data_IF_895310384877
#
_entry.id   IF_895310384877
#
_cell.length_a   1.000
_cell.length_b   1.000
_cell.length_c   1.000
_cell.angle_alpha   90.00
_cell.angle_beta   90.00
_cell.angle_gamma   90.00
#
_symmetry.space_group_name_H-M   'P 1'
#
loop_
_entity.id
_entity.type
_entity.pdbx_description
1 polymer ?
#
# COMPACT_ATOMS: atom_id res chain seq x y z
N UNK A 1 -10.52 7.36 26.51
CA UNK A 1 -11.09 7.52 25.35
C UNK A 1 -12.66 6.99 25.74
N UNK A 2 -13.32 7.78 25.00
CA UNK A 2 -14.74 7.85 24.82
C UNK A 2 -15.57 6.91 23.89
N UNK A 3 -16.56 6.24 23.94
CA UNK A 3 -16.94 5.85 23.09
C UNK A 3 -17.49 6.83 21.77
N UNK A 4 -18.00 8.31 21.69
CA UNK A 4 -17.85 9.16 21.15
C UNK A 4 -17.01 9.56 20.17
N UNK A 5 -15.66 9.98 20.65
CA UNK A 5 -14.46 9.95 20.00
C UNK A 5 -14.28 8.70 18.79
N UNK A 6 -14.47 7.01 18.97
CA UNK A 6 -14.54 6.70 18.06
C UNK A 6 -16.04 6.40 16.95
N UNK A 7 -16.96 7.67 16.76
CA UNK A 7 -18.08 7.61 16.16
C UNK A 7 -18.12 7.96 14.68
N UNK A 8 -16.94 8.86 14.53
CA UNK A 8 -16.26 9.33 13.11
C UNK A 8 -16.04 7.91 12.36
N UNK A 9 -14.98 6.93 12.74
CA UNK A 9 -14.19 5.77 12.38
C UNK A 9 -15.47 5.12 11.85
N UNK A 10 -17.11 5.05 12.06
CA UNK A 10 -17.93 3.80 12.19
C UNK A 10 -17.40 2.88 12.77
N UNK A 11 -18.26 1.52 13.21
CA UNK A 11 -18.28 0.37 13.20
C UNK A 11 -18.38 -0.94 12.03
N UNK A 12 -17.54 -1.87 12.24
CA UNK A 12 -16.28 -1.73 12.91
C UNK A 12 -15.20 -0.97 12.02
N UNK A 13 -13.72 -0.62 13.00
CA UNK A 13 -12.95 0.07 12.78
C UNK A 13 -11.74 -1.03 12.86
N UNK A 14 -10.47 -0.20 12.47
CA UNK A 14 -9.34 -1.05 12.48
C UNK A 14 -8.02 -0.44 13.47
N UNK A 15 -7.84 -1.23 14.14
CA UNK A 15 -6.81 -0.52 15.05
C UNK A 15 -5.38 -1.15 14.63
N UNK A 16 -4.52 -0.23 14.54
CA UNK A 16 -3.12 -1.11 13.74
C UNK A 16 -1.82 -0.52 15.15
N UNK A 17 -0.89 -0.96 15.10
CA UNK A 17 0.20 -0.01 15.84
C UNK A 17 0.42 0.79 14.91
N UNK A 18 1.63 1.68 14.93
CA UNK A 18 1.63 2.84 14.41
C UNK A 18 3.42 2.63 14.24
N UNK A 19 3.96 1.50 14.65
CA UNK A 19 5.24 1.62 14.29
C UNK A 19 6.18 0.35 14.31
N UNK A 20 5.17 -0.56 14.89
CA UNK A 20 5.77 -2.18 15.04
C UNK A 20 4.53 -2.66 13.61
N UNK A 21 4.62 -2.28 12.71
CA UNK A 21 3.45 -3.10 11.45
C UNK A 21 4.26 -4.30 10.85
N UNK A 22 4.75 -5.18 11.10
CA UNK A 22 4.78 -6.46 10.20
C UNK A 22 4.25 -7.47 10.01
N UNK A 23 3.41 -8.21 9.23
CA UNK A 23 2.81 -9.17 9.19
C UNK A 23 1.50 -9.13 9.38
N UNK A 24 0.97 -7.93 9.87
CA UNK A 24 -0.11 -7.54 10.72
C UNK A 24 -0.71 -7.80 11.94
N UNK A 25 0.68 -8.30 12.21
CA UNK A 25 0.41 -8.77 14.08
C UNK A 25 0.60 -7.73 14.59
N UNK A 26 -0.74 -7.37 15.58
CA UNK A 26 -1.22 -6.44 16.48
C UNK A 26 -2.28 -5.63 15.77
N UNK A 27 -2.72 -6.03 14.53
CA UNK A 27 -3.82 -5.36 14.19
C UNK A 27 -4.90 -5.79 13.98
N UNK A 28 -6.19 -5.08 14.23
CA UNK A 28 -7.26 -5.70 14.80
C UNK A 28 -8.33 -4.69 14.18
N UNK A 29 -8.97 -5.69 12.97
CA UNK A 29 -9.22 -5.05 11.46
C UNK A 29 -11.07 -5.13 11.90
N UNK A 30 -11.63 -5.72 13.20
CA UNK A 30 -12.98 -5.27 13.26
C UNK A 30 -12.97 -5.12 14.50
N UNK A 31 -12.73 -3.50 15.05
CA UNK A 31 -12.77 -3.25 16.37
C UNK A 31 -14.07 -2.45 16.28
N UNK A 32 -15.00 -2.88 17.32
CA UNK A 32 -16.14 -2.23 17.31
C UNK A 32 -16.26 -1.11 18.88
N UNK A 33 -15.37 -1.30 19.79
CA UNK A 33 -15.41 -0.40 20.90
C UNK A 33 -14.03 0.13 21.46
N UNK A 34 -14.17 0.99 22.97
CA UNK A 34 -12.90 1.13 23.38
C UNK A 34 -12.13 -0.78 24.39
N UNK A 35 -12.98 -1.27 24.51
CA UNK A 35 -12.57 -2.36 24.62
C UNK A 35 -11.29 -3.21 23.76
N UNK A 36 -11.96 -3.16 22.41
CA UNK A 36 -10.64 -3.46 21.35
C UNK A 36 -9.41 -3.03 21.10
N UNK A 37 -9.54 -1.73 21.13
CA UNK A 37 -8.60 -0.78 20.82
C UNK A 37 -7.40 -1.09 22.21
N UNK A 38 -8.00 -1.34 23.64
CA UNK A 38 -7.41 -1.46 25.08
C UNK A 38 -6.74 -3.18 24.29
N UNK A 39 -7.11 -4.15 24.18
CA UNK A 39 -7.11 -5.53 24.36
C UNK A 39 -6.04 -5.15 23.29
N UNK A 40 -5.83 -4.32 21.67
CA UNK A 40 -4.67 -4.71 20.66
C UNK A 40 -3.58 -3.75 21.37
N UNK A 41 -3.86 -2.95 22.41
CA UNK A 41 -2.47 -2.35 22.59
C UNK A 41 -1.30 -2.96 23.86
N UNK A 42 -2.52 -4.32 24.30
CA UNK A 42 -1.47 -5.33 24.73
C UNK A 42 -0.33 -5.87 24.12
N UNK A 43 -0.49 -5.91 22.82
CA UNK A 43 0.36 -6.73 21.52
C UNK A 43 1.99 -5.74 22.23
N UNK A 44 1.57 -4.52 21.77
CA UNK A 44 2.99 -3.92 21.86
C UNK A 44 2.59 -2.54 22.56
N UNK A 45 2.15 -2.55 24.69
CA UNK A 45 2.20 -1.44 24.87
C UNK A 45 2.66 -0.27 24.98
N UNK A 46 4.32 0.12 24.41
CA UNK A 46 4.72 0.98 24.26
C UNK A 46 4.86 1.92 23.40
N UNK A 47 3.74 0.88 22.45
CA UNK A 47 4.00 1.65 21.17
C UNK A 47 2.53 2.88 20.45
N UNK A 48 2.59 3.40 19.65
CA UNK A 48 1.35 4.20 19.40
C UNK A 48 0.78 3.34 18.24
N UNK A 49 -1.15 3.57 18.43
CA UNK A 49 -1.71 2.97 17.77
C UNK A 49 -2.79 4.05 16.99
N UNK A 50 -2.88 3.62 15.69
CA UNK A 50 -3.63 4.47 14.53
C UNK A 50 -5.01 3.79 14.59
N UNK A 51 -5.98 4.55 14.70
CA UNK A 51 -7.50 4.18 14.68
C UNK A 51 -7.84 4.35 13.09
N UNK A 52 -8.53 3.66 12.09
CA UNK A 52 -8.80 4.05 10.98
C UNK A 52 -9.67 3.35 10.49
N UNK A 53 -11.01 4.07 9.64
CA UNK A 53 -12.11 3.54 9.61
C UNK A 53 -12.03 2.63 8.63
N UNK A 54 -12.77 1.41 8.56
CA UNK A 54 -12.77 0.28 7.97
C UNK A 54 -12.80 0.86 6.68
N UNK A 55 -11.89 0.39 5.19
CA UNK A 55 -12.55 0.75 4.16
C UNK A 55 -12.98 -0.40 3.46
N UNK A 56 -14.11 -0.40 2.84
CA UNK A 56 -14.77 -1.45 2.02
C UNK A 56 -14.20 -1.21 0.79
N UNK A 57 -13.12 -1.94 -0.20
CA UNK A 57 -13.18 -1.37 -1.34
C UNK A 57 -14.29 -1.91 -2.43
N UNK A 58 -14.64 -1.51 -3.63
CA UNK A 58 -15.46 -1.29 -4.55
C UNK A 58 -15.23 -2.68 -5.20
N UNK A 59 -16.10 -3.52 -5.27
CA UNK A 59 -15.73 -4.89 -6.15
C UNK A 59 -16.72 -4.94 -7.98
N UNK A 60 -16.05 -5.38 -8.48
CA UNK A 60 -16.41 -5.13 -10.36
C UNK A 60 -15.84 -6.49 -10.82
N UNK A 61 -16.39 -6.77 -11.48
CA UNK A 61 -15.80 -8.22 -11.88
C UNK A 61 -15.03 -9.35 -11.48
N UNK A 62 -15.35 -9.47 -10.28
CA UNK A 62 -15.11 -10.53 -8.90
C UNK A 62 -13.68 -9.57 -8.39
N UNK A 63 -13.18 -8.68 -8.68
CA UNK A 63 -12.18 -7.97 -8.09
C UNK A 63 -12.56 -6.82 -7.31
N UNK A 64 -11.68 -6.76 -6.21
CA UNK A 64 -11.46 -5.94 -5.10
C UNK A 64 -10.14 -4.89 -5.71
N UNK A 65 -11.05 -3.47 -5.58
CA UNK A 65 -10.00 -2.17 -6.62
C UNK A 65 -9.17 -1.62 -5.03
N UNK A 66 -8.11 -2.68 -4.70
CA UNK A 66 -7.26 -2.81 -3.86
C UNK A 66 -5.76 -2.85 -4.94
N UNK A 67 -5.01 -1.83 -4.62
CA UNK A 67 -3.85 -2.02 -5.29
C UNK A 67 -2.67 -1.57 -4.65
N UNK A 68 -1.70 -2.34 -4.88
CA UNK A 68 -0.15 -1.47 -4.55
C UNK A 68 0.81 -0.56 -5.66
N UNK A 69 1.00 0.22 -5.68
CA UNK A 69 1.77 0.99 -6.58
C UNK A 69 3.55 1.62 -5.56
N UNK A 70 4.18 1.17 -6.49
CA UNK A 70 5.55 1.12 -6.66
C UNK A 70 5.52 2.04 -7.06
N UNK A 71 6.50 3.31 -6.42
CA UNK A 71 7.27 4.29 -7.32
C UNK A 71 8.44 3.93 -7.25
N UNK A 72 9.54 4.21 -8.78
CA UNK A 72 10.98 3.76 -8.71
C UNK A 72 11.51 4.88 -9.54
N UNK A 73 12.56 5.73 -9.44
CA UNK A 73 13.09 6.73 -9.95
C UNK A 73 12.33 7.07 -11.05
N UNK A 74 11.03 8.15 -10.29
CA UNK A 74 10.02 8.51 -11.56
C UNK A 74 9.06 7.96 -12.50
N UNK A 75 9.39 6.61 -12.35
CA UNK A 75 8.55 5.53 -12.63
C UNK A 75 7.19 5.00 -12.13
N UNK A 76 6.01 4.71 -11.91
CA UNK A 76 5.29 3.94 -11.25
C UNK A 76 4.44 2.90 -12.01
N UNK A 77 4.65 1.70 -11.21
CA UNK A 77 4.08 0.44 -11.41
C UNK A 77 3.01 0.02 -10.79
N UNK A 78 1.67 -0.14 -11.11
CA UNK A 78 0.87 -0.63 -10.11
C UNK A 78 0.47 -2.36 -10.47
N UNK A 79 -0.06 -2.89 -9.12
CA UNK A 79 -0.52 -4.02 -8.97
C UNK A 79 -1.82 -4.58 -8.77
N UNK A 80 -2.81 -5.30 -8.61
CA UNK A 80 -3.75 -5.25 -8.15
C UNK A 80 -3.10 -6.15 -7.05
N UNK A 81 -3.98 -5.66 -5.80
CA UNK A 81 -3.29 -6.70 -4.20
C UNK A 81 -4.64 -7.09 -3.86
N UNK A 82 -4.76 -7.52 -3.20
CA UNK A 82 -5.71 -8.72 -2.51
C UNK A 82 -5.63 -8.65 -0.68
N UNK A 83 -6.37 -7.37 -0.37
CA UNK A 83 -6.55 -6.91 1.37
C UNK A 83 -6.67 -7.98 2.26
N UNK A 84 -7.07 -9.00 1.43
CA UNK A 84 -8.05 -10.32 1.94
C UNK A 84 -6.29 -11.23 2.65
N UNK A 85 -6.10 -11.64 0.95
CA UNK A 85 -5.39 -13.22 1.21
C UNK A 85 -3.60 -12.50 1.17
N UNK A 86 -3.36 -11.18 0.67
CA UNK A 86 -1.97 -10.67 0.49
C UNK A 86 -1.54 -10.78 -0.72
N UNK A 87 -2.41 -11.57 -1.76
CA UNK A 87 -2.39 -12.17 -3.22
C UNK A 87 -1.78 -10.91 -4.08
N UNK A 88 -0.74 -10.83 -4.76
CA UNK A 88 -0.47 -9.64 -6.04
C UNK A 88 -1.27 -10.86 -7.29
N UNK A 89 -1.50 -9.29 -8.30
CA UNK A 89 -1.82 -9.97 -9.64
C UNK A 89 -1.27 -8.84 -10.43
N UNK A 90 -0.93 -8.71 -12.12
CA UNK A 90 -0.47 -8.28 -12.86
C UNK A 90 -1.50 -7.01 -13.22
N UNK A 91 -1.46 -6.32 -12.79
CA UNK A 91 -2.08 -4.91 -13.95
C UNK A 91 -1.47 -4.74 -14.98
N UNK A 92 -2.29 -4.94 -16.16
CA UNK A 92 -1.70 -4.09 -17.68
C UNK A 92 -2.55 -2.98 -18.01
N UNK A 93 -1.63 -2.25 -18.19
CA UNK A 93 -2.26 -0.64 -18.95
C UNK A 93 -3.53 -0.36 -19.82
N UNK A 94 -3.90 -1.50 -20.84
CA UNK A 94 -4.73 -0.87 -20.70
C UNK A 94 -6.10 -1.51 -19.76
N UNK A 95 -6.20 -2.69 -19.00
CA UNK A 95 -7.02 -2.65 -18.00
C UNK A 95 -7.08 -1.47 -17.06
N UNK A 96 -5.64 -1.19 -16.73
CA UNK A 96 -5.74 0.03 -15.40
C UNK A 96 -6.28 1.64 -16.13
N UNK A 97 -6.73 1.62 -17.56
CA UNK A 97 -6.77 2.44 -18.55
C UNK A 97 -8.57 2.37 -18.39
N UNK A 98 -8.89 1.71 -18.90
CA UNK A 98 -10.12 0.80 -19.08
C UNK A 98 -10.82 1.00 -17.60
N UNK A 99 -9.92 0.77 -16.29
CA UNK A 99 -10.84 1.26 -15.21
C UNK A 99 -10.65 2.51 -14.80
N UNK A 100 -10.14 3.18 -15.49
CA UNK A 100 -9.86 4.84 -15.23
C UNK A 100 -8.88 5.26 -13.30
N UNK A 101 -7.91 4.39 -13.47
CA UNK A 101 -6.83 3.93 -12.56
C UNK A 101 -5.99 5.42 -13.01
N UNK A 102 -5.92 5.97 -13.47
CA UNK A 102 -5.11 7.14 -13.88
C UNK A 102 -4.83 8.06 -12.59
N UNK A 103 -5.82 8.34 -11.72
CA UNK A 103 -5.90 9.18 -10.60
C UNK A 103 -4.77 8.55 -9.50
N UNK A 104 -4.79 7.10 -9.51
CA UNK A 104 -3.99 6.41 -8.55
C UNK A 104 -2.16 6.74 -8.62
N UNK A 105 -2.20 6.70 -10.11
CA UNK A 105 -0.53 7.02 -10.42
C UNK A 105 -0.01 8.70 -9.74
N UNK A 106 -1.16 9.45 -10.06
CA UNK A 106 -1.10 11.05 -9.68
C UNK A 106 -0.56 10.48 -7.78
N UNK A 107 -1.84 10.59 -7.24
CA UNK A 107 -1.58 9.56 -5.89
C UNK A 107 0.00 9.42 -5.58
N UNK A 108 0.61 8.01 -6.24
CA UNK A 108 1.77 7.94 -6.29
C UNK A 108 3.15 8.91 -6.47
N UNK A 109 2.59 9.29 -7.38
CA UNK A 109 3.68 10.57 -7.63
C UNK A 109 3.95 11.66 -6.22
N UNK A 110 2.45 12.31 -6.20
CA UNK A 110 2.45 12.87 -4.73
C UNK A 110 3.13 12.24 -3.82
N UNK A 111 2.96 11.31 -3.67
CA UNK A 111 3.72 10.49 -2.04
C UNK A 111 5.38 10.98 -2.14
N UNK A 112 5.51 10.64 -3.81
CA UNK A 112 7.44 10.30 -3.93
C UNK A 112 7.54 12.07 -3.77
N UNK A 113 6.66 12.43 -3.95
CA UNK A 113 7.38 14.45 -3.88
C UNK A 113 6.88 14.77 -2.56
N UNK A 114 6.45 14.85 -1.82
CA UNK A 114 5.83 14.31 -0.07
C UNK A 114 7.23 14.57 0.34
N UNK A 115 7.32 13.07 0.34
CA UNK A 115 8.10 11.92 1.55
C UNK A 115 9.72 12.13 0.93
N UNK A 116 10.19 12.64 -0.71
CA UNK A 116 10.93 12.77 -1.24
C UNK A 116 11.72 11.39 -1.39
N UNK A 117 11.05 10.17 -1.00
CA UNK A 117 11.66 9.01 -1.61
C UNK A 117 11.32 8.87 -2.90
N UNK A 118 12.67 8.05 -3.62
CA UNK A 118 12.88 7.65 -4.80
C UNK A 118 12.28 6.14 -5.14
N UNK A 119 12.18 5.33 -3.87
CA UNK A 119 12.01 4.02 -4.12
C UNK A 119 10.74 3.62 -2.94
N UNK A 120 10.12 3.03 -3.17
CA UNK A 120 9.20 2.76 -2.03
C UNK A 120 7.45 2.04 -2.85
N UNK A 121 6.90 1.21 -1.83
CA UNK A 121 5.50 1.22 -2.41
C UNK A 121 4.57 1.87 -1.35
N UNK A 122 3.47 1.52 -2.03
CA UNK A 122 2.11 2.28 -0.98
C UNK A 122 0.66 1.33 -1.76
N UNK A 123 -0.40 1.78 -0.50
CA UNK A 123 -1.51 0.90 -0.72
C UNK A 123 -2.40 2.17 -1.34
N UNK A 124 -3.05 1.53 -2.06
CA UNK A 124 -4.40 2.75 -2.41
C UNK A 124 -5.49 1.92 -2.85
N UNK A 125 -6.59 2.02 -2.10
CA UNK A 125 -7.78 1.54 -2.26
C UNK A 125 -9.31 2.14 -3.22
N UNK A 126 -9.84 1.98 -4.14
CA UNK A 126 -11.09 2.83 -4.30
C UNK A 126 -12.05 1.97 -3.56
N UNK A 127 -12.89 2.74 -2.84
CA UNK A 127 -13.78 2.34 -1.65
C UNK A 127 -15.47 2.57 -2.85
N UNK A 128 -15.98 2.14 -1.99
CA UNK A 128 -17.69 1.41 -2.82
C UNK A 128 -18.20 3.49 -2.76
N UNK A 129 -17.79 4.25 -2.31
CA UNK A 129 -18.51 5.01 -2.28
C UNK A 129 -17.65 6.01 -3.74
N UNK A 130 -16.36 5.50 -4.08
CA UNK A 130 -15.55 5.61 -5.27
C UNK A 130 -14.19 6.77 -4.76
N UNK A 131 -14.58 7.03 -3.66
CA UNK A 131 -13.12 7.64 -3.54
C UNK A 131 -11.61 7.00 -3.06
N UNK A 132 -10.83 7.74 -3.43
CA UNK A 132 -9.33 6.48 -3.02
C UNK A 132 -9.15 6.98 -2.01
N UNK A 133 -8.69 6.11 -1.25
CA UNK A 133 -7.94 6.18 -0.01
C UNK A 133 -6.68 5.77 0.39
N UNK A 134 -5.45 6.26 0.55
CA UNK A 134 -3.97 5.76 0.74
C UNK A 134 -4.43 4.83 1.96
N UNK A 135 -4.05 3.36 2.33
CA UNK A 135 -4.47 2.64 3.50
C UNK A 135 -2.80 2.54 4.00
N UNK A 136 -2.26 2.42 3.31
CA UNK A 136 -0.79 2.23 4.06
C UNK A 136 0.64 3.50 3.28
N UNK A 137 0.56 4.00 3.66
CA UNK A 137 1.51 5.20 3.35
C UNK A 137 2.99 4.90 2.57
N UNK A 138 3.51 4.55 3.35
CA UNK A 138 4.67 4.09 2.84
C UNK A 138 5.53 3.08 3.28
N UNK A 139 6.29 2.06 2.22
CA UNK A 139 6.45 1.25 2.56
C UNK A 139 8.28 1.49 1.75
N UNK A 140 9.68 1.19 2.48
CA UNK A 140 10.74 1.78 1.90
C UNK A 140 11.24 0.65 1.78
N UNK A 141 10.97 -0.55 2.30
CA UNK A 141 11.57 -1.46 2.06
C UNK A 141 10.24 -2.62 1.46
N UNK A 142 10.45 -2.45 0.04
CA UNK A 142 9.43 -3.40 -0.79
C UNK A 142 9.97 -4.82 -0.74
N UNK A 143 8.61 -5.73 -0.84
CA UNK A 143 8.87 -6.79 -1.29
C UNK A 143 9.03 -6.67 -2.55
N UNK A 144 10.42 -7.70 -3.32
CA UNK A 144 10.42 -7.65 -4.56
C UNK A 144 10.89 -9.21 -4.65
N UNK A 145 10.44 -10.20 -3.41
CA UNK A 145 9.96 -11.65 -3.48
C UNK A 145 8.89 -12.22 -5.28
N UNK A 146 9.62 -13.12 -6.00
CA UNK A 146 9.02 -13.36 -7.25
C UNK A 146 7.54 -14.28 -7.15
N UNK A 147 6.79 -13.55 -7.80
CA UNK A 147 5.72 -14.83 -7.61
C UNK A 147 5.69 -16.20 -8.22
N UNK A 148 7.00 -16.46 -9.04
CA UNK A 148 7.18 -17.67 -9.31
C UNK A 148 7.62 -18.54 -8.28
N UNK A 149 8.22 -18.00 -7.27
CA UNK A 149 9.20 -18.75 -6.27
C UNK A 149 8.64 -18.41 -5.10
N UNK A 150 7.51 -17.59 -4.76
CA UNK A 150 6.82 -17.20 -3.19
C UNK A 150 5.07 -16.97 -3.96
N UNK A 151 4.16 -17.61 -3.73
CA UNK A 151 3.21 -17.18 -4.39
C UNK A 151 2.39 -16.11 -3.56
N UNK A 152 2.47 -15.68 -2.81
CA UNK A 152 2.69 -13.89 -2.37
C UNK A 152 3.68 -12.66 -2.61
N UNK A 153 4.41 -13.17 -3.41
CA UNK A 153 5.58 -12.35 -3.70
C UNK A 153 4.69 -11.39 -5.20
N UNK A 154 5.71 -10.56 -5.62
CA UNK A 154 4.84 -9.68 -7.09
C UNK A 154 5.48 -10.61 -7.83
N UNK A 155 4.35 -9.57 -8.93
CA UNK A 155 4.77 -10.76 -9.66
C UNK A 155 6.07 -10.33 -10.92
N UNK A 156 6.42 -11.47 -11.10
CA UNK A 156 8.07 -11.43 -11.98
C UNK A 156 8.38 -10.40 -13.10
N UNK A 157 7.15 -10.44 -14.02
CA UNK A 157 7.41 -8.75 -14.99
C UNK A 157 7.52 -7.78 -14.08
N UNK A 158 6.93 -7.53 -12.63
CA UNK A 158 6.77 -6.80 -12.57
C UNK A 158 8.20 -5.93 -11.56
N UNK A 159 8.68 -6.77 -10.91
CA UNK A 159 9.86 -6.68 -10.33
C UNK A 159 10.95 -6.64 -11.19
N UNK A 160 10.81 -7.44 -12.65
CA UNK A 160 11.87 -6.95 -13.83
C UNK A 160 12.24 -5.91 -14.65
N UNK A 161 10.79 -5.22 -14.58
CA UNK A 161 10.45 -3.91 -14.87
C UNK A 161 11.12 -2.64 -13.37
N UNK A 162 11.12 -2.71 -12.64
CA UNK A 162 11.49 -2.13 -11.48
C UNK A 162 12.68 -2.33 -11.17
N UNK A 163 13.85 -3.68 -11.73
CA UNK A 163 14.78 -4.03 -11.33
C UNK A 163 15.66 -2.93 -12.54
N UNK A 164 14.92 -3.24 -13.59
CA UNK A 164 15.00 -2.60 -14.84
C UNK A 164 15.53 -0.98 -14.77
N UNK A 165 14.26 -0.73 -13.77
CA UNK A 165 14.50 0.81 -13.55
C UNK A 165 16.13 1.36 -13.01
N UNK A 166 16.27 0.43 -11.52
CA UNK A 166 16.88 0.94 -10.87
C UNK A 166 18.44 0.97 -11.55
N UNK A 167 18.53 -0.55 -12.33
CA UNK A 167 19.75 -0.58 -12.71
C UNK A 167 19.83 0.79 -14.08
N UNK A 168 19.00 0.93 -14.63
CA UNK A 168 19.08 2.68 -15.88
C UNK A 168 19.27 3.72 -14.81
N UNK A 169 18.97 3.68 -13.41
CA UNK A 169 19.10 4.92 -12.89
C UNK A 169 20.66 4.80 -12.61
N UNK A 170 21.26 3.77 -11.75
CA UNK A 170 22.22 3.63 -11.70
C UNK A 170 23.55 3.72 -12.79
N UNK A 171 22.89 3.09 -13.96
CA UNK A 171 24.54 3.59 -14.92
C UNK A 171 24.14 4.95 -15.65
N UNK A 172 23.18 5.56 -15.54
CA UNK A 172 23.16 7.08 -15.67
C UNK A 172 23.71 8.08 -14.91
N UNK A 173 23.64 7.73 -13.51
CA UNK A 173 24.52 7.90 -12.51
C UNK A 173 25.88 8.44 -12.82
N UNK A 174 26.77 7.02 -12.99
CA UNK A 174 28.24 6.55 -13.13
C UNK A 174 28.11 7.64 -14.18
N UNK A 175 27.70 7.73 -15.41
CA UNK A 175 28.20 8.88 -16.33
C UNK A 175 28.18 9.73 -16.38
N UNK A 176 27.84 10.65 -14.70
CA UNK A 176 28.13 11.77 -14.60
C UNK A 176 28.59 12.38 -13.66
N UNK A 177 29.57 10.99 -13.18
CA UNK A 177 30.69 11.49 -12.05
C UNK A 177 32.01 11.28 -13.18
N UNK A 178 32.19 11.15 -14.23
CA UNK A 178 33.28 10.44 -15.42
C UNK A 178 33.30 12.07 -16.51
N UNK A 179 32.48 12.87 -15.94
CA UNK A 179 32.61 14.08 -16.98
C UNK A 179 32.88 15.63 -16.57
N UNK A 180 34.09 15.15 -15.22
CA UNK A 180 33.98 16.90 -14.04
C UNK A 180 35.43 16.42 -14.37
#
# INVERSE_FOLDING_TARGET
MKPEDLAPLGSPFVVKPANTTGGSVGVVADAAGPADVLTARRTYPADKYLLQERIIPEVRDGKRFWFRGFYVFGEVHLTWWDDRTHLYAELGYDEAAARSLGPIYQIVRTIARVSRLRFFSTEVARDVRGRLLVVDYVNEICDMRLQSSHPDGVPDAVVARIANRIAAHAGGAAGREQSV
#
